data_IF_924820382011
#
_entry.id   IF_924820382011
#
_cell.length_a   1.000
_cell.length_b   1.000
_cell.length_c   1.000
_cell.angle_alpha   90.00
_cell.angle_beta   90.00
_cell.angle_gamma   90.00
#
_symmetry.space_group_name_H-M   'P 1'
#
loop_
_entity.id
_entity.type
_entity.pdbx_description
1 polymer ?
#
# COMPACT_ATOMS: atom_id res chain seq x y z
N UNK A 1 -28.59 9.52 12.19
CA UNK A 1 -27.86 8.66 11.31
C UNK A 1 -28.48 7.69 11.22
N UNK A 2 -28.27 7.53 9.81
CA UNK A 2 -29.65 5.92 9.17
C UNK A 2 -28.68 5.15 8.39
N UNK A 3 -28.09 3.60 8.89
CA UNK A 3 -27.44 3.05 8.43
C UNK A 3 -27.30 2.20 6.94
N UNK A 4 -26.28 2.34 5.86
CA UNK A 4 -25.83 2.28 4.93
C UNK A 4 -26.99 0.69 4.88
N UNK A 5 -28.00 0.28 4.36
CA UNK A 5 -28.50 -0.62 3.86
C UNK A 5 -28.78 -0.87 1.92
N UNK A 6 -28.07 -1.36 1.30
CA UNK A 6 -28.65 -1.68 0.18
C UNK A 6 -29.57 -3.04 -0.28
N UNK A 7 -31.11 -2.25 -0.68
CA UNK A 7 -32.56 -2.81 -1.20
C UNK A 7 -32.12 -2.64 -2.43
N UNK A 8 -31.94 -3.58 -2.91
CA UNK A 8 -32.11 -3.93 -4.36
C UNK A 8 -30.47 -4.00 -5.15
N UNK A 9 -29.95 -4.96 -5.61
CA UNK A 9 -28.43 -5.29 -6.12
C UNK A 9 -28.92 -4.58 -7.74
N UNK A 10 -28.44 -3.32 -7.74
CA UNK A 10 -28.35 -2.44 -8.82
C UNK A 10 -26.99 -1.54 -8.58
N UNK A 11 -25.96 -1.30 -9.23
CA UNK A 11 -25.22 -0.18 -8.85
C UNK A 11 -25.86 1.03 -8.54
N UNK A 12 -26.01 2.17 -7.39
CA UNK A 12 -26.14 3.31 -7.30
C UNK A 12 -25.47 3.93 -8.51
N UNK A 13 -26.61 3.90 -9.88
CA UNK A 13 -26.14 5.10 -10.66
C UNK A 13 -27.84 5.54 -11.05
N UNK A 14 -28.32 6.77 -10.75
CA UNK A 14 -29.45 6.87 -11.04
C UNK A 14 -29.77 8.25 -10.84
N UNK A 15 -28.52 9.32 -11.40
CA UNK A 15 -28.51 10.49 -11.93
C UNK A 15 -26.95 10.54 -12.36
N UNK A 16 -26.51 9.71 -13.72
CA UNK A 16 -25.37 10.05 -14.15
C UNK A 16 -25.10 11.70 -14.78
N UNK A 17 -24.48 12.73 -13.79
CA UNK A 17 -23.50 13.81 -13.68
C UNK A 17 -22.11 13.19 -14.09
N UNK A 18 -21.30 13.37 -14.95
CA UNK A 18 -19.94 12.22 -15.82
C UNK A 18 -19.00 12.56 -14.75
N UNK A 19 -19.03 11.82 -13.56
CA UNK A 19 -17.50 11.25 -12.63
C UNK A 19 -18.05 10.03 -12.09
N UNK A 20 -16.53 9.58 -11.89
CA UNK A 20 -16.66 8.01 -11.43
C UNK A 20 -15.23 7.94 -10.39
N UNK A 21 -15.98 7.80 -9.22
CA UNK A 21 -14.48 6.82 -8.02
C UNK A 21 -14.63 5.54 -8.02
N UNK A 22 -14.03 4.56 -8.14
CA UNK A 22 -13.62 3.05 -8.29
C UNK A 22 -12.45 2.56 -7.12
N UNK A 23 -12.36 2.36 -6.05
CA UNK A 23 -11.08 1.77 -5.73
C UNK A 23 -11.48 0.33 -5.52
N UNK A 24 -10.08 -0.38 -5.86
CA UNK A 24 -9.87 -1.58 -5.98
C UNK A 24 -9.32 -2.51 -4.71
N UNK A 25 -10.81 -2.91 -3.53
CA UNK A 25 -10.32 -3.60 -2.75
C UNK A 25 -11.53 -4.58 -2.10
N UNK A 26 -11.68 -5.85 -2.33
CA UNK A 26 -12.82 -6.11 -1.81
C UNK A 26 -12.91 -5.95 -0.36
N UNK A 27 -13.59 -4.70 0.08
CA UNK A 27 -14.03 -4.21 1.41
C UNK A 27 -15.45 -4.89 1.27
N UNK A 28 -15.82 -5.89 2.21
CA UNK A 28 -16.69 -6.03 3.37
C UNK A 28 -17.65 -5.31 3.01
N UNK A 29 -19.01 -5.27 2.66
CA UNK A 29 -19.73 -4.18 3.27
C UNK A 29 -20.06 -4.27 4.24
N UNK A 30 -19.69 -2.83 5.00
CA UNK A 30 -20.36 -2.67 6.75
C UNK A 30 -19.42 -2.09 7.10
N UNK A 31 -18.30 -2.11 6.75
CA UNK A 31 -16.99 -1.30 7.73
C UNK A 31 -16.86 0.66 7.54
N UNK A 32 -16.72 0.60 8.40
CA UNK A 32 -16.79 2.30 7.93
C UNK A 32 -15.42 3.14 7.58
N UNK A 33 -14.50 1.95 7.14
CA UNK A 33 -13.26 2.58 6.58
C UNK A 33 -13.34 2.39 5.08
N UNK A 34 -14.30 2.52 4.51
CA UNK A 34 -14.22 2.56 2.96
C UNK A 34 -13.74 3.78 2.17
N UNK A 35 -12.55 3.82 1.35
CA UNK A 35 -11.82 5.15 0.97
C UNK A 35 -12.81 5.70 -0.08
N UNK A 36 -13.96 5.46 -1.02
CA UNK A 36 -14.64 5.99 -2.08
C UNK A 36 -15.74 7.09 -1.47
N UNK A 37 -16.21 6.93 -0.39
CA UNK A 37 -16.97 8.45 0.11
C UNK A 37 -16.11 9.52 0.48
N UNK A 38 -14.87 9.11 0.69
CA UNK A 38 -14.24 10.40 1.09
C UNK A 38 -13.45 10.88 -0.33
N UNK A 39 -13.23 10.51 -1.37
CA UNK A 39 -12.78 10.77 -2.42
C UNK A 39 -13.80 11.34 -3.12
N UNK A 40 -14.94 10.64 -3.19
CA UNK A 40 -16.30 11.46 -3.78
C UNK A 40 -16.40 12.78 -2.69
N UNK A 41 -16.22 12.74 -1.70
CA UNK A 41 -16.88 14.43 -1.12
C UNK A 41 -15.66 15.23 -1.36
N UNK A 42 -14.33 14.88 -1.37
CA UNK A 42 -13.79 15.68 -1.92
C UNK A 42 -13.29 16.50 -2.93
N UNK A 43 -14.46 15.62 -4.10
CA UNK A 43 -14.52 15.99 -5.50
C UNK A 43 -15.89 16.95 -5.56
N UNK A 44 -17.11 16.62 -4.71
CA UNK A 44 -17.92 17.32 -4.92
C UNK A 44 -17.56 19.12 -4.07
N UNK A 45 -16.78 18.98 -2.83
CA UNK A 45 -16.18 20.04 -2.44
C UNK A 45 -15.49 20.77 -3.17
N UNK A 46 -15.33 20.43 -4.38
CA UNK A 46 -14.37 21.56 -5.67
C UNK A 46 -13.34 21.22 -5.44
N UNK A 47 -12.65 20.07 -5.21
CA UNK A 47 -11.17 19.72 -5.08
C UNK A 47 -10.87 19.00 -6.12
N UNK A 48 -9.50 19.51 -7.27
CA UNK A 48 -9.01 18.58 -7.63
C UNK A 48 -9.47 17.40 -8.33
N UNK A 49 -9.29 16.55 -9.21
CA UNK A 49 -9.84 15.19 -9.45
C UNK A 49 -7.97 14.45 -9.12
N UNK A 50 -6.99 14.79 -8.79
CA UNK A 50 -6.20 13.99 -8.39
C UNK A 50 -6.23 14.67 -6.43
N UNK A 51 -6.37 15.64 -6.42
CA UNK A 51 -6.43 16.03 -4.86
C UNK A 51 -7.60 15.31 -4.35
N UNK A 52 -8.51 14.76 -4.62
CA UNK A 52 -9.62 14.04 -4.29
C UNK A 52 -8.85 12.69 -4.61
N UNK A 53 -8.38 11.94 -5.27
CA UNK A 53 -7.87 10.79 -5.82
C UNK A 53 -6.72 10.96 -4.33
N UNK A 54 -5.76 11.64 -3.96
CA UNK A 54 -5.01 11.96 -2.90
C UNK A 54 -5.81 11.68 -1.68
N UNK A 55 -6.80 12.15 -1.26
CA UNK A 55 -7.55 12.28 -0.20
C UNK A 55 -8.37 10.69 0.11
N UNK A 56 -8.80 10.07 -1.23
CA UNK A 56 -9.37 8.82 -1.25
C UNK A 56 -8.06 8.03 -0.63
N UNK A 57 -7.11 8.20 -1.30
CA UNK A 57 -5.72 6.95 -0.58
C UNK A 57 -5.33 7.52 0.57
N UNK A 58 -5.34 8.26 0.61
CA UNK A 58 -4.96 8.92 2.14
C UNK A 58 -5.51 8.38 3.55
N UNK A 59 -7.02 8.37 2.97
CA UNK A 59 -7.46 8.14 3.94
C UNK A 59 -7.07 6.39 4.60
N UNK A 60 -6.76 5.81 3.73
CA UNK A 60 -6.87 3.91 3.88
C UNK A 60 -5.53 4.21 4.74
N UNK A 61 -4.67 4.91 4.25
CA UNK A 61 -3.30 5.03 5.16
C UNK A 61 -3.49 5.60 6.82
N UNK A 62 -4.38 6.35 7.00
CA UNK A 62 -4.60 6.94 8.10
C UNK A 62 -5.50 6.49 9.00
N UNK A 63 -6.43 6.03 8.21
CA UNK A 63 -7.80 4.98 8.94
C UNK A 63 -7.28 3.29 9.03
N UNK A 64 -6.22 2.74 8.66
CA UNK A 64 -5.83 1.33 8.44
C UNK A 64 -6.83 1.08 8.25
N UNK A 65 -7.73 1.43 6.69
CA UNK A 65 -8.90 0.20 6.16
C UNK A 65 -8.69 -1.10 6.28
N UNK A 66 -7.81 -1.65 6.04
CA UNK A 66 -6.75 -3.31 5.86
C UNK A 66 -5.29 -2.74 6.98
N UNK A 67 -5.49 -4.24 6.71
CA UNK A 67 -4.18 -4.22 7.61
C UNK A 67 -2.65 -3.90 6.63
N UNK A 68 -2.90 -3.84 5.31
CA UNK A 68 -2.31 -4.18 4.30
C UNK A 68 -1.85 -2.63 3.57
N UNK A 69 -2.55 -1.34 4.34
CA UNK A 69 -2.03 -0.48 3.99
C UNK A 69 -1.98 0.49 4.68
N UNK A 70 -1.09 1.55 4.63
CA UNK A 70 -0.53 2.51 6.32
C UNK A 70 0.20 2.10 7.16
N UNK A 71 0.44 2.80 8.00
CA UNK A 71 1.13 1.99 9.27
C UNK A 71 0.54 1.57 10.13
N UNK A 72 1.56 0.16 10.76
CA UNK A 72 1.16 -0.63 11.59
C UNK A 72 0.91 -2.19 10.85
N UNK A 73 0.88 -2.03 9.46
CA UNK A 73 0.99 -3.59 8.33
C UNK A 73 1.71 -3.96 8.10
N UNK A 74 2.45 -5.14 7.66
CA UNK A 74 3.14 -5.90 6.45
C UNK A 74 4.13 -5.27 6.76
N UNK A 75 4.89 -5.72 8.10
CA UNK A 75 6.65 -5.17 8.36
C UNK A 75 7.69 -6.14 7.27
N UNK A 76 8.27 -5.40 7.35
CA UNK A 76 9.36 -6.31 6.63
C UNK A 76 10.19 -7.62 7.89
N UNK A 77 10.85 -8.58 7.14
CA UNK A 77 11.86 -9.47 8.18
C UNK A 77 12.83 -9.01 9.11
N UNK A 78 12.68 -7.17 9.11
CA UNK A 78 13.43 -7.04 10.31
C UNK A 78 12.90 -6.19 10.89
N UNK A 79 11.29 -6.58 10.89
CA UNK A 79 10.21 -5.61 11.54
C UNK A 79 9.96 -3.74 11.12
N UNK A 80 10.73 -3.73 10.16
CA UNK A 80 10.42 -2.21 9.92
C UNK A 80 8.82 -2.25 8.90
N UNK A 81 8.08 -1.29 9.16
CA UNK A 81 7.32 -1.07 8.15
C UNK A 81 7.32 0.22 7.15
N UNK A 82 7.54 -0.19 5.85
CA UNK A 82 7.82 1.05 4.81
C UNK A 82 7.02 0.97 3.77
N UNK A 83 6.16 2.14 3.01
CA UNK A 83 5.25 2.39 2.64
C UNK A 83 5.93 2.96 1.43
N UNK A 84 4.84 2.27 0.30
CA UNK A 84 4.96 2.60 -1.01
C UNK A 84 3.34 3.43 -1.70
N UNK A 85 4.08 3.86 -2.36
CA UNK A 85 2.66 4.95 -2.93
C UNK A 85 3.24 5.35 -4.85
N UNK A 86 2.15 5.01 -5.55
CA UNK A 86 1.96 5.83 -6.96
C UNK A 86 1.08 6.30 -7.58
N UNK A 87 1.21 7.75 -7.95
CA UNK A 87 0.10 8.23 -8.83
C UNK A 87 0.71 8.91 -10.38
N UNK A 88 -0.82 8.78 -10.85
CA UNK A 88 -0.84 8.94 -13.10
C UNK A 88 -1.88 9.58 -12.88
N UNK A 89 -1.54 10.75 -13.11
CA UNK A 89 -2.15 12.00 -13.38
C UNK A 89 -2.63 11.93 -15.21
N UNK A 90 -3.47 11.99 -15.97
CA UNK A 90 -4.13 11.75 -17.15
C UNK A 90 -3.28 12.31 -18.21
N UNK A 91 -3.99 13.62 -17.69
CA UNK A 91 -3.95 15.10 -17.89
C UNK A 91 -2.18 15.29 -18.24
N UNK A 92 -1.25 15.75 -19.58
CA UNK A 92 -0.36 15.59 -19.23
C UNK A 92 0.69 14.56 -18.93
N UNK A 93 0.04 13.12 -18.52
CA UNK A 93 0.87 12.24 -18.77
C UNK A 93 1.98 12.79 -17.50
N UNK A 94 1.57 12.89 -16.41
CA UNK A 94 2.27 13.02 -15.42
C UNK A 94 2.26 11.92 -13.62
N UNK A 95 3.44 11.86 -13.93
CA UNK A 95 3.57 10.46 -12.93
C UNK A 95 4.50 10.79 -11.68
N UNK A 96 4.34 10.33 -10.53
CA UNK A 96 5.16 10.35 -9.23
C UNK A 96 5.01 9.16 -8.53
N UNK A 97 6.38 8.56 -7.67
CA UNK A 97 5.79 7.65 -6.80
C UNK A 97 6.90 7.45 -5.82
N UNK A 98 6.68 7.00 -4.69
CA UNK A 98 7.65 6.82 -3.91
C UNK A 98 7.54 4.95 -3.14
N UNK A 99 8.70 4.87 -2.97
CA UNK A 99 9.10 3.21 -2.76
C UNK A 99 9.59 3.12 -1.39
N UNK A 100 9.78 2.05 -0.64
CA UNK A 100 10.21 2.14 0.85
C UNK A 100 10.07 3.51 1.93
N UNK A 101 9.17 3.96 1.80
CA UNK A 101 9.09 5.27 2.41
C UNK A 101 9.14 4.77 3.86
N UNK A 102 10.04 5.55 4.89
CA UNK A 102 10.23 5.03 6.28
C UNK A 102 9.51 6.19 6.53
N UNK A 103 9.63 5.78 8.23
CA UNK A 103 9.28 7.07 8.89
C UNK A 103 8.51 8.28 8.64
N UNK A 104 7.41 7.70 7.50
CA UNK A 104 6.30 9.04 7.28
C UNK A 104 5.04 8.52 6.83
N UNK A 105 3.93 9.00 7.62
CA UNK A 105 2.58 8.04 7.70
C UNK A 105 1.83 8.47 5.89
N UNK A 106 2.31 9.27 5.44
CA UNK A 106 1.50 10.12 4.17
C UNK A 106 2.05 9.21 2.64
N UNK A 107 2.24 8.33 3.15
CA UNK A 107 2.61 8.10 1.54
C UNK A 107 2.55 8.75 0.36
N UNK A 108 1.09 8.34 0.19
CA UNK A 108 0.21 8.96 -0.82
C UNK A 108 0.85 10.73 -1.31
N UNK A 109 0.85 11.19 -0.13
CA UNK A 109 0.82 12.56 -0.31
C UNK A 109 2.32 12.90 -0.34
N UNK A 110 3.03 12.71 0.25
CA UNK A 110 4.67 12.24 -0.51
C UNK A 110 4.64 12.32 -2.13
N UNK A 111 4.36 11.27 -2.39
CA UNK A 111 4.25 11.19 -3.86
C UNK A 111 3.51 12.01 -4.33
N UNK A 112 2.46 12.77 -4.23
CA UNK A 112 2.38 14.08 -4.53
C UNK A 112 3.15 15.06 -4.75
N UNK A 113 3.71 15.60 -3.51
CA UNK A 113 4.61 16.08 -3.24
C UNK A 113 6.51 16.15 -4.29
N UNK A 114 6.22 14.48 -4.17
CA UNK A 114 6.98 14.02 -5.59
C UNK A 114 6.99 15.17 -6.97
N UNK A 115 5.85 14.84 -7.31
CA UNK A 115 5.03 15.34 -8.50
C UNK A 115 5.01 16.67 -8.74
N UNK A 116 5.21 17.26 -7.66
CA UNK A 116 4.35 18.74 -7.86
C UNK A 116 5.49 19.89 -7.82
N UNK A 117 6.91 19.14 -6.60
CA UNK A 117 8.15 19.60 -6.14
C UNK A 117 9.46 19.38 -6.91
N UNK A 118 9.62 18.28 -7.72
CA UNK A 118 10.39 17.61 -8.55
C UNK A 118 10.53 17.50 -10.41
N UNK A 119 11.94 17.34 -10.34
CA UNK A 119 11.24 17.21 -11.97
C UNK A 119 11.59 15.06 -12.08
N UNK A 120 11.76 14.37 -10.80
CA UNK A 120 11.76 13.05 -10.66
C UNK A 120 10.24 12.52 -10.71
N UNK A 121 10.41 11.49 -11.31
CA UNK A 121 9.17 10.25 -11.29
C UNK A 121 9.20 9.53 -9.84
N UNK A 122 10.50 9.61 -9.57
CA UNK A 122 10.37 8.10 -8.18
C UNK A 122 11.49 8.39 -7.37
N UNK A 123 10.98 8.68 -6.11
CA UNK A 123 12.24 8.38 -5.13
C UNK A 123 12.27 7.44 -3.71
N UNK A 124 12.98 6.77 -3.56
CA UNK A 124 12.90 5.43 -2.62
C UNK A 124 13.95 5.49 -1.31
N UNK A 125 13.54 4.58 -0.55
CA UNK A 125 14.08 4.41 0.61
C UNK A 125 14.74 5.75 2.13
N UNK A 126 15.56 5.84 2.02
CA UNK A 126 15.63 7.09 2.65
C UNK A 126 15.82 7.82 2.24
N UNK A 127 16.46 8.57 0.97
CA UNK A 127 16.03 9.55 0.66
C UNK A 127 14.55 10.34 0.29
N UNK A 128 13.75 8.92 0.03
CA UNK A 128 12.07 9.38 0.21
C UNK A 128 11.73 10.22 1.29
N UNK A 129 12.24 9.99 3.06
CA UNK A 129 12.04 10.24 4.18
C UNK A 129 12.54 11.60 4.14
N UNK A 130 13.66 12.02 3.38
CA UNK A 130 14.38 13.25 4.22
C UNK A 130 13.80 14.27 3.00
N UNK A 131 13.27 13.88 1.69
CA UNK A 131 12.80 14.77 1.07
C UNK A 131 11.37 14.77 1.73
N UNK A 132 10.46 14.00 2.40
CA UNK A 132 9.61 14.69 2.55
C UNK A 132 9.39 15.15 3.76
N UNK A 133 10.62 14.86 4.51
CA UNK A 133 11.26 16.37 5.84
C UNK A 133 11.06 17.56 5.36
N UNK A 134 11.76 17.65 4.17
CA UNK A 134 12.05 19.07 3.39
C UNK A 134 10.61 19.51 3.02
N UNK A 135 9.94 18.80 2.96
CA UNK A 135 8.15 18.98 2.47
C UNK A 135 7.68 19.37 3.67
N UNK A 136 8.06 19.20 4.67
CA UNK A 136 7.08 19.29 6.16
C UNK A 136 6.32 18.82 6.86
N UNK A 137 6.60 17.15 6.55
CA UNK A 137 5.95 15.74 6.90
C UNK A 137 7.10 15.82 7.86
N UNK A 138 6.30 14.61 8.73
CA UNK A 138 6.82 14.45 10.05
C UNK A 138 7.27 13.19 10.37
N UNK A 139 8.77 13.16 10.40
CA UNK A 139 8.91 11.56 10.88
C UNK A 139 8.62 10.99 12.57
N UNK A 140 7.83 9.95 12.16
CA UNK A 140 7.18 9.14 12.60
C UNK A 140 7.04 7.52 13.08
N UNK A 141 6.55 7.09 14.37
CA UNK A 141 7.20 5.41 13.97
C UNK A 141 5.92 4.92 13.05
N UNK A 142 6.16 3.89 12.53
CA UNK A 142 5.33 3.09 11.82
C UNK A 142 4.76 1.70 12.40
N UNK A 143 5.58 1.20 13.74
CA UNK A 143 5.25 0.33 14.43
C UNK A 143 4.60 0.50 14.95
N UNK A 144 3.04 -0.50 15.36
CA UNK A 144 2.46 -0.74 16.51
C UNK A 144 2.41 -1.40 17.63
N UNK A 145 1.61 -1.94 18.26
CA UNK A 145 1.63 -3.00 18.89
C UNK A 145 1.43 -4.04 18.49
N UNK A 146 0.79 -3.97 17.59
CA UNK A 146 0.07 -5.30 16.70
C UNK A 146 1.35 -5.65 15.84
N UNK A 147 1.96 -4.70 15.19
CA UNK A 147 2.75 -4.91 14.06
C UNK A 147 4.35 -6.01 15.35
N UNK A 148 4.56 -5.56 16.32
CA UNK A 148 4.86 -5.89 17.71
C UNK A 148 4.90 -7.65 17.74
N UNK A 149 3.15 -8.03 17.75
CA UNK A 149 3.11 -9.08 17.84
C UNK A 149 2.84 -9.90 16.52
N UNK A 150 3.03 -9.14 15.30
CA UNK A 150 2.54 -10.10 14.24
C UNK A 150 4.33 -10.65 14.56
N UNK A 151 5.54 -9.71 14.29
CA UNK A 151 6.92 -10.07 14.55
C UNK A 151 7.45 -11.32 15.53
N UNK A 152 6.64 -11.29 16.71
CA UNK A 152 7.10 -11.86 17.92
C UNK A 152 6.42 -13.56 17.59
N UNK A 153 5.18 -13.92 16.58
CA UNK A 153 4.36 -14.96 16.12
C UNK A 153 5.62 -15.52 15.08
N UNK A 154 5.67 -14.66 14.10
CA UNK A 154 6.55 -15.01 13.16
C UNK A 154 7.78 -15.52 13.16
N UNK A 155 8.89 -15.12 14.42
CA UNK A 155 9.72 -15.19 14.28
C UNK A 155 9.50 -16.73 15.45
N UNK A 156 8.77 -16.76 16.30
CA UNK A 156 8.45 -18.66 17.10
C UNK A 156 8.10 -19.45 16.13
N UNK A 157 7.47 -18.72 14.80
CA UNK A 157 7.08 -19.98 14.04
C UNK A 157 8.11 -20.13 12.83
N UNK A 158 9.31 -20.26 13.26
CA UNK A 158 10.38 -20.21 12.47
C UNK A 158 11.12 -19.21 11.41
N UNK A 159 10.00 -18.14 11.41
CA UNK A 159 10.02 -17.20 10.42
C UNK A 159 9.26 -17.36 9.02
N UNK A 160 8.07 -18.17 9.24
CA UNK A 160 7.23 -19.02 8.29
C UNK A 160 6.01 -18.00 8.04
N UNK A 161 5.21 -17.45 7.14
CA UNK A 161 6.33 -17.31 5.86
C UNK A 161 7.25 -16.72 5.80
N UNK A 162 8.27 -16.81 4.32
CA UNK A 162 9.24 -15.97 3.87
C UNK A 162 9.59 -15.79 2.53
N UNK A 163 9.53 -15.61 2.07
CA UNK A 163 9.83 -15.29 0.71
C UNK A 163 11.77 -15.91 -0.39
N UNK A 164 12.57 -16.46 1.04
CA UNK A 164 13.65 -17.08 0.50
C UNK A 164 13.87 -18.46 -0.13
N UNK A 165 14.03 -18.68 -1.18
CA UNK A 165 14.54 -19.85 -1.57
C UNK A 165 16.02 -20.08 -2.17
N UNK A 166 16.34 -21.58 -2.35
CA UNK A 166 17.57 -21.57 -2.48
C UNK A 166 18.87 -21.16 -2.02
N UNK A 167 18.22 -21.18 -0.67
CA UNK A 167 19.37 -20.96 0.35
C UNK A 167 19.90 -21.75 1.34
N UNK A 168 20.98 -21.47 2.19
CA UNK A 168 20.91 -22.67 3.16
C UNK A 168 21.64 -21.50 4.47
N UNK A 169 21.30 -21.77 5.39
CA UNK A 169 20.21 -22.94 6.08
C UNK A 169 18.60 -22.91 5.68
N UNK A 170 18.10 -24.32 5.57
CA UNK A 170 16.62 -24.05 4.77
C UNK A 170 15.74 -23.61 5.42
N UNK A 171 15.30 -22.38 4.61
CA UNK A 171 14.74 -21.52 4.45
C UNK A 171 13.06 -21.56 5.38
N UNK A 172 12.69 -23.03 5.38
CA UNK A 172 11.50 -23.33 5.69
C UNK A 172 11.66 -23.61 7.26
N UNK A 173 12.62 -23.84 7.60
CA UNK A 173 13.21 -24.37 9.14
C UNK A 173 13.84 -23.37 9.79
N UNK A 174 14.49 -22.21 9.42
CA UNK A 174 15.47 -21.71 9.98
C UNK A 174 14.79 -20.53 9.41
N UNK A 175 15.51 -19.04 10.65
CA UNK A 175 15.72 -17.73 10.56
C UNK A 175 16.28 -17.20 9.24
N UNK A 176 17.38 -17.49 9.17
CA UNK A 176 19.33 -16.84 8.28
C UNK A 176 19.43 -17.30 9.77
N UNK A 177 20.75 -16.41 9.57
CA UNK A 177 21.06 -15.39 8.13
C UNK A 177 21.14 -16.62 6.91
N UNK A 178 20.57 -16.44 5.40
CA UNK A 178 20.74 -17.21 4.55
C UNK A 178 21.94 -16.87 3.83
N UNK A 179 22.54 -17.95 2.42
CA UNK A 179 23.42 -17.70 2.22
C UNK A 179 23.01 -18.28 0.91
N UNK A 180 23.41 -18.53 -0.37
CA UNK A 180 22.85 -18.95 -1.82
C UNK A 180 23.60 -20.29 -1.47
N UNK A 181 22.85 -21.44 -1.84
CA UNK A 181 23.06 -22.55 -1.66
C UNK A 181 23.82 -22.95 -3.19
N UNK A 182 24.90 -23.70 -2.66
CA UNK A 182 25.67 -24.72 -4.09
C UNK A 182 24.45 -24.97 -5.36
N UNK A 183 24.99 -24.75 -6.44
CA UNK A 183 24.37 -25.19 -7.92
C UNK A 183 23.83 -26.70 -7.94
N UNK A 184 24.93 -27.39 -7.04
CA UNK A 184 24.83 -29.18 -6.69
C UNK A 184 24.05 -29.19 -6.08
N UNK A 185 23.30 -28.51 -5.05
CA UNK A 185 22.40 -28.59 -3.89
C UNK A 185 20.57 -28.71 -4.83
N UNK A 186 20.54 -27.99 -6.12
CA UNK A 186 19.76 -27.12 -6.54
C UNK A 186 18.65 -28.48 -7.54
N UNK A 187 19.16 -29.52 -7.91
CA UNK A 187 18.09 -30.33 -9.12
C UNK A 187 16.86 -31.07 -7.91
N UNK A 188 17.16 -31.28 -7.08
CA UNK A 188 16.03 -32.48 -6.17
C UNK A 188 15.14 -31.37 -5.67
N UNK A 189 14.81 -29.78 -5.39
CA UNK A 189 14.25 -28.78 -4.20
C UNK A 189 13.29 -27.92 -5.19
N UNK A 190 13.21 -28.44 -6.72
CA UNK A 190 12.32 -27.54 -7.13
C UNK A 190 10.58 -28.10 -7.37
N UNK A 191 10.08 -28.51 -6.33
CA UNK A 191 9.38 -28.93 -5.62
C UNK A 191 8.55 -28.35 -4.34
N UNK A 192 7.25 -27.87 -5.08
CA UNK A 192 6.67 -26.68 -4.25
C UNK A 192 6.85 -25.44 -3.06
N UNK A 193 6.75 -24.48 -4.17
CA UNK A 193 6.09 -23.20 -4.02
C UNK A 193 5.33 -22.80 -4.02
N UNK A 194 4.63 -23.36 -2.67
CA UNK A 194 2.89 -22.41 -2.18
C UNK A 194 3.25 -21.06 -2.00
N UNK A 195 2.45 -20.70 -2.82
CA UNK A 195 2.21 -19.45 -3.26
C UNK A 195 2.02 -18.22 -1.98
N UNK A 196 2.81 -17.66 -0.94
CA UNK A 196 2.29 -17.46 0.21
C UNK A 196 1.48 -15.94 -0.56
N UNK A 197 1.45 -15.85 -1.36
CA UNK A 197 0.50 -14.66 -1.71
C UNK A 197 -0.89 -14.73 -1.56
N UNK A 198 -2.10 -14.72 -0.55
CA UNK A 198 -3.08 -14.57 -0.17
C UNK A 198 -3.40 -12.60 -0.55
N UNK A 199 -4.98 -12.47 -0.29
CA UNK A 199 -5.54 -11.51 0.08
C UNK A 199 -4.65 -10.26 1.59
N UNK A 200 -4.34 -11.09 2.32
CA UNK A 200 -4.08 -11.06 3.75
C UNK A 200 -2.71 -10.58 3.55
N UNK A 201 -1.85 -10.69 2.59
CA UNK A 201 -0.28 -10.79 2.86
C UNK A 201 -0.02 -9.69 1.47
N UNK A 202 -0.61 -8.95 0.47
CA UNK A 202 -0.31 -8.43 -0.31
C UNK A 202 -1.09 -7.22 -0.51
N UNK A 203 -2.40 -7.29 0.14
CA UNK A 203 -3.45 -6.61 -0.73
C UNK A 203 -3.09 -4.74 -0.69
N UNK A 204 -3.44 -4.48 -1.48
CA UNK A 204 -2.86 -2.52 -1.96
C UNK A 204 -4.45 -2.13 -2.23
N UNK A 205 -4.27 -0.87 -1.77
CA UNK A 205 -5.50 -0.01 -2.00
C UNK A 205 -4.94 0.57 -3.62
N UNK A 206 -5.83 0.72 -4.60
CA UNK A 206 -6.05 1.35 -5.59
C UNK A 206 -6.66 1.91 -6.21
N UNK A 207 -6.92 3.39 -6.56
CA UNK A 207 -8.47 3.88 -7.17
C UNK A 207 -8.02 4.62 -8.26
N UNK A 208 -9.14 4.69 -8.81
CA UNK A 208 -9.49 5.56 -10.09
C UNK A 208 -10.45 6.58 -10.03
N UNK A 209 -10.22 7.85 -10.18
CA UNK A 209 -11.02 9.21 -10.00
C UNK A 209 -10.84 9.77 -11.42
N UNK A 210 -12.33 9.36 -12.62
CA UNK A 210 -12.72 10.47 -13.28
C UNK A 210 -13.78 11.28 -13.00
N UNK A 211 -13.49 12.53 -13.98
CA UNK A 211 -14.20 14.44 -13.71
C UNK A 211 -14.97 14.37 -14.99
N UNK A 212 -15.38 15.52 -14.83
CA UNK A 212 -16.61 16.10 -15.56
C UNK A 212 -16.05 16.19 -16.99
N UNK A 213 -15.10 16.73 -17.05
CA UNK A 213 -14.21 16.09 -18.55
C UNK A 213 -13.83 14.99 -19.12
N UNK A 214 -14.41 14.24 -18.45
CA UNK A 214 -13.84 12.51 -18.62
C UNK A 214 -12.63 12.10 -18.70
N UNK A 215 -11.88 13.38 -17.65
CA UNK A 215 -10.01 12.91 -17.55
C UNK A 215 -10.03 11.77 -16.42
N UNK A 216 -8.89 10.98 -16.55
CA UNK A 216 -8.74 10.29 -15.57
C UNK A 216 -7.39 10.41 -14.78
N UNK A 217 -7.31 9.93 -13.19
CA UNK A 217 -6.41 10.25 -12.72
C UNK A 217 -6.55 8.34 -11.73
N UNK A 218 -5.21 7.91 -11.77
CA UNK A 218 -5.55 7.05 -11.15
C UNK A 218 -3.91 6.67 -9.71
N UNK A 219 -4.14 5.83 -9.25
CA UNK A 219 -3.17 5.53 -7.70
C UNK A 219 -3.17 4.60 -6.83
N UNK A 220 -1.97 4.16 -6.08
CA UNK A 220 -2.05 2.86 -5.35
C UNK A 220 -1.35 3.37 -4.04
N UNK A 221 -1.36 3.03 -2.58
CA UNK A 221 -0.87 2.80 -1.77
C UNK A 221 -0.97 1.08 -1.30
N UNK A 222 0.17 0.88 -0.76
CA UNK A 222 0.56 -0.26 -0.06
C UNK A 222 1.86 -0.18 0.98
N UNK A 223 1.68 -0.62 1.69
CA UNK A 223 2.65 -2.11 2.48
C UNK A 223 3.56 -2.79 1.89
N UNK A 224 3.12 -2.70 0.69
CA UNK A 224 4.02 -4.41 0.16
C UNK A 224 3.70 -5.58 1.22
N UNK A 225 4.39 -6.93 0.27
CA UNK A 225 4.02 -8.36 1.24
C UNK A 225 4.75 -8.17 2.74
N UNK A 226 4.09 -8.80 3.60
CA UNK A 226 4.31 -8.93 4.70
C UNK A 226 5.53 -10.38 5.12
N UNK A 227 5.95 -9.81 6.01
CA UNK A 227 7.89 -10.44 6.09
C UNK A 227 8.52 -10.27 4.45
N UNK A 228 8.51 -9.52 3.81
CA UNK A 228 9.16 -9.00 2.50
C UNK A 228 10.99 -9.07 2.93
N UNK A 229 11.42 -9.15 2.21
CA UNK A 229 13.31 -9.35 2.58
C UNK A 229 13.09 -8.41 3.04
N UNK A 230 14.20 -7.91 4.16
CA UNK A 230 14.98 -6.60 4.79
C UNK A 230 15.00 -5.64 3.90
N UNK A 231 14.88 -4.38 4.18
CA UNK A 231 15.18 -2.95 3.70
C UNK A 231 16.80 -3.07 4.49
N UNK A 232 17.56 -2.59 3.04
CA UNK A 232 19.41 -2.40 3.16
C UNK A 232 19.13 -0.86 3.54
#
# INVERSE_FOLDING_TARGET
MKPCTSRHGKPLCEHCRDWFVKAWNEFAPGHCSHPIPYAYNSLNSGNSRMGSLVEGLSTCERLQCDTTVGYGGSPDESGETTLDALLIDGPGHRMAAVAQLRRVRDATRVAWAVMNHTQHTMIVGEQATRFALQMGFKEENLTTPASLLMMDVWRRNSCQPNFWKNVNPDPTKSCGPYQPASATDNLEKMVLSNRIIDRFHHDTIGMVVIDDSGEVSAGTSTNGARYKHRNE
#
